data_IF_212292887013
#
_entry.id   IF_212292887013
#
_cell.length_a   1.000
_cell.length_b   1.000
_cell.length_c   1.000
_cell.angle_alpha   90.00
_cell.angle_beta   90.00
_cell.angle_gamma   90.00
#
_symmetry.space_group_name_H-M   'P 1'
#
loop_
_entity.id
_entity.type
_entity.pdbx_description
1 polymer ?
#
# COMPACT_ATOMS: atom_id res chain seq x y z
N UNK A 1 -16.58 7.97 -5.60
CA UNK A 1 -15.89 7.42 -4.90
C UNK A 1 -15.25 6.06 -5.96
N UNK A 2 -16.74 5.44 -6.85
CA UNK A 2 -16.32 4.78 -8.05
C UNK A 2 -15.45 4.61 -8.93
N UNK A 3 -15.09 5.71 -9.54
CA UNK A 3 -14.07 5.84 -10.73
C UNK A 3 -12.79 5.95 -10.11
N UNK A 4 -12.25 6.79 -8.75
CA UNK A 4 -11.84 6.52 -7.80
C UNK A 4 -10.82 5.23 -7.49
N UNK A 5 -11.93 4.63 -6.93
CA UNK A 5 -11.44 3.24 -6.31
C UNK A 5 -11.01 2.59 -7.95
N UNK A 6 -11.80 2.54 -8.85
CA UNK A 6 -11.21 1.73 -9.76
C UNK A 6 -9.86 2.03 -10.76
N UNK A 7 -9.54 3.43 -10.19
CA UNK A 7 -8.40 3.81 -10.74
C UNK A 7 -6.89 3.45 -9.92
N UNK A 8 -7.36 3.34 -8.39
CA UNK A 8 -6.18 2.47 -7.47
C UNK A 8 -6.33 1.05 -7.91
N UNK A 9 -7.27 0.80 -8.16
CA UNK A 9 -6.90 -1.09 -7.94
C UNK A 9 -6.31 -1.10 -9.14
N UNK A 10 -6.40 -0.73 -10.47
CA UNK A 10 -5.69 -0.55 -11.61
C UNK A 10 -4.06 -0.28 -11.74
N UNK A 11 -4.09 0.77 -10.67
CA UNK A 11 -2.78 0.74 -10.43
C UNK A 11 -2.05 -0.01 -9.40
N UNK A 12 -2.48 -0.44 -8.53
CA UNK A 12 -2.34 -1.80 -7.46
C UNK A 12 -1.69 -2.66 -8.74
N UNK A 13 -2.64 -3.20 -9.83
CA UNK A 13 -2.37 -4.19 -10.31
C UNK A 13 -0.96 -4.17 -11.50
N UNK A 14 -0.97 -2.77 -11.88
CA UNK A 14 0.20 -2.55 -12.63
C UNK A 14 1.32 -2.79 -12.05
N UNK A 15 1.50 -2.17 -10.60
CA UNK A 15 2.51 -2.03 -9.51
C UNK A 15 2.76 -4.12 -9.46
N UNK A 16 1.89 -4.73 -9.33
CA UNK A 16 1.62 -5.94 -9.18
C UNK A 16 2.65 -6.83 -10.19
N UNK A 17 1.97 -6.51 -11.36
CA UNK A 17 2.33 -6.53 -12.61
C UNK A 17 4.30 -6.33 -12.89
N UNK A 18 4.78 -5.33 -12.53
CA UNK A 18 5.91 -4.70 -12.44
C UNK A 18 6.73 -5.31 -11.26
N UNK A 19 6.41 -5.61 -10.39
CA UNK A 19 6.72 -6.00 -9.03
C UNK A 19 7.25 -7.82 -9.34
N UNK A 20 6.42 -8.40 -10.07
CA UNK A 20 6.86 -10.02 -10.61
C UNK A 20 7.23 -10.26 -11.82
N UNK A 21 7.30 -9.13 -12.60
CA UNK A 21 8.68 -9.15 -13.85
C UNK A 21 9.90 -8.84 -13.63
N UNK A 22 9.84 -7.47 -12.35
CA UNK A 22 11.25 -7.51 -11.80
C UNK A 22 12.14 -8.68 -10.81
N UNK A 23 11.11 -9.17 -10.08
CA UNK A 23 11.41 -10.47 -9.60
C UNK A 23 12.16 -11.54 -9.93
N UNK A 24 11.30 -11.83 -11.32
CA UNK A 24 11.54 -12.89 -12.37
C UNK A 24 13.17 -12.64 -13.02
N UNK A 25 13.09 -11.45 -13.08
CA UNK A 25 14.74 -10.84 -13.99
C UNK A 25 15.64 -11.19 -12.87
N UNK A 26 15.26 -10.58 -10.93
CA UNK A 26 16.35 -11.25 -10.48
C UNK A 26 16.82 -12.15 -10.12
N UNK A 27 15.63 -12.95 -10.49
CA UNK A 27 15.80 -14.37 -10.18
C UNK A 27 16.81 -15.00 -11.04
N UNK A 28 16.45 -14.47 -12.47
CA UNK A 28 16.85 -14.85 -13.87
C UNK A 28 18.73 -14.43 -13.66
N UNK A 29 19.33 -13.36 -13.60
CA UNK A 29 19.87 -12.95 -13.19
C UNK A 29 21.17 -13.66 -12.08
N UNK A 30 20.60 -13.92 -10.93
CA UNK A 30 21.10 -14.91 -10.02
C UNK A 30 21.45 -16.04 -10.47
N UNK A 31 20.33 -16.82 -11.65
CA UNK A 31 20.64 -18.12 -11.92
C UNK A 31 21.55 -18.07 -13.10
N UNK A 32 21.74 -17.12 -13.26
CA UNK A 32 22.95 -16.60 -14.24
C UNK A 32 24.30 -16.39 -13.92
N UNK A 33 24.41 -15.84 -12.83
CA UNK A 33 25.87 -15.51 -12.23
C UNK A 33 26.34 -16.64 -11.19
N UNK A 34 25.35 -17.66 -10.92
CA UNK A 34 25.81 -19.27 -10.61
C UNK A 34 25.95 -19.80 -11.72
N UNK A 35 25.81 -19.74 -12.83
CA UNK A 35 26.00 -20.80 -14.12
C UNK A 35 27.12 -20.31 -14.54
N UNK A 36 27.32 -18.50 -14.61
CA UNK A 36 29.00 -18.34 -14.85
C UNK A 36 30.10 -18.57 -13.95
N UNK A 37 29.73 -19.05 -12.69
CA UNK A 37 31.28 -19.63 -11.77
C UNK A 37 31.52 -20.76 -12.46
N UNK A 38 30.82 -21.44 -12.97
CA UNK A 38 31.23 -23.35 -13.99
C UNK A 38 32.56 -22.68 -15.12
N UNK A 39 32.25 -21.39 -15.59
CA UNK A 39 33.29 -20.56 -16.45
C UNK A 39 34.77 -20.51 -15.80
N UNK A 40 35.76 -20.77 -16.25
CA UNK A 40 37.43 -20.77 -16.38
C UNK A 40 37.33 -18.73 -16.17
N UNK A 41 37.95 -18.24 -15.16
CA UNK A 41 38.04 -17.08 -14.75
C UNK A 41 36.80 -16.61 -14.35
N UNK A 42 36.04 -17.14 -14.38
CA UNK A 42 34.80 -16.20 -13.48
C UNK A 42 34.00 -17.26 -12.29
N UNK A 43 35.03 -17.61 -11.76
CA UNK A 43 34.65 -18.86 -10.53
C UNK A 43 34.37 -17.75 -9.29
N UNK A 44 33.77 -18.34 -8.19
CA UNK A 44 33.84 -17.34 -7.30
C UNK A 44 35.06 -17.05 -6.32
N UNK A 45 34.38 -15.43 -6.01
CA UNK A 45 35.55 -14.34 -5.61
C UNK A 45 36.14 -13.88 -6.73
N UNK A 46 36.65 -14.37 -7.94
CA UNK A 46 36.95 -13.08 -8.97
C UNK A 46 36.10 -12.00 -8.94
N UNK A 47 36.96 -10.99 -9.68
CA UNK A 47 36.52 -9.72 -9.89
C UNK A 47 35.36 -9.75 -11.13
N UNK A 48 35.28 -10.57 -11.51
CA UNK A 48 33.52 -10.86 -12.44
C UNK A 48 32.89 -11.00 -11.87
N UNK A 49 33.19 -12.29 -10.73
CA UNK A 49 32.19 -12.87 -9.75
C UNK A 49 31.27 -11.87 -9.10
N UNK A 50 32.55 -10.93 -8.44
CA UNK A 50 32.32 -10.01 -7.94
C UNK A 50 31.51 -9.00 -8.10
N UNK A 51 31.89 -8.27 -9.17
CA UNK A 51 31.49 -7.53 -10.12
C UNK A 51 29.47 -7.51 -10.10
N UNK A 52 29.50 -8.85 -10.81
CA UNK A 52 28.15 -8.93 -11.15
C UNK A 52 27.34 -9.40 -9.56
N UNK A 53 28.13 -10.05 -8.70
CA UNK A 53 26.97 -9.82 -7.42
C UNK A 53 27.06 -9.08 -6.63
N UNK A 54 27.58 -7.84 -6.79
CA UNK A 54 27.64 -6.42 -6.37
C UNK A 54 26.25 -5.65 -6.62
N UNK A 55 26.20 -6.15 -8.18
CA UNK A 55 25.32 -4.93 -9.17
C UNK A 55 23.26 -5.64 -9.12
N UNK A 56 23.63 -7.30 -8.59
CA UNK A 56 22.56 -8.04 -8.58
C UNK A 56 22.23 -8.01 -7.28
N UNK A 57 22.49 -7.93 -6.16
CA UNK A 57 22.99 -7.60 -4.57
C UNK A 57 21.95 -6.04 -4.53
N UNK A 58 22.59 -5.25 -5.48
CA UNK A 58 21.83 -3.77 -5.21
C UNK A 58 20.55 -4.11 -5.80
N UNK A 59 20.34 -4.84 -6.78
CA UNK A 59 18.84 -4.92 -7.33
C UNK A 59 17.65 -5.06 -6.01
N UNK A 60 18.33 -6.31 -5.95
CA UNK A 60 18.21 -7.06 -4.82
C UNK A 60 17.57 -5.97 -3.79
N UNK A 61 18.86 -5.49 -3.28
CA UNK A 61 18.37 -4.35 -1.99
C UNK A 61 17.39 -3.32 -2.37
N UNK A 62 17.32 -2.58 -3.18
CA UNK A 62 16.64 -1.46 -3.77
C UNK A 62 15.16 -2.18 -3.89
N UNK A 63 14.62 -3.13 -4.83
CA UNK A 63 13.31 -4.11 -5.19
C UNK A 63 13.00 -4.30 -3.58
N UNK A 64 13.87 -5.04 -2.73
CA UNK A 64 13.15 -4.98 -1.27
C UNK A 64 13.25 -3.58 -0.59
N UNK A 65 13.70 -2.55 -0.64
CA UNK A 65 13.03 -1.40 -0.25
C UNK A 65 11.72 -0.47 -0.48
N UNK A 66 11.59 -0.90 -2.15
CA UNK A 66 10.62 -0.74 -2.28
C UNK A 66 9.45 -1.42 -1.94
N UNK A 67 9.41 -2.02 -1.78
CA UNK A 67 8.46 -3.26 -1.67
C UNK A 67 8.14 -3.42 0.15
N UNK A 68 8.87 -2.74 0.73
CA UNK A 68 8.51 -2.45 2.25
C UNK A 68 7.89 -0.94 2.04
N UNK A 69 7.86 -0.16 1.27
CA UNK A 69 7.62 1.46 1.22
C UNK A 69 6.26 0.64 0.75
N UNK A 70 5.68 -0.18 0.01
CA UNK A 70 4.65 -0.26 -0.47
C UNK A 70 3.88 -1.39 0.75
N UNK A 71 4.17 -1.53 1.66
CA UNK A 71 3.64 -2.74 2.80
C UNK A 71 3.20 -1.06 3.73
N UNK A 72 4.71 -0.21 4.04
CA UNK A 72 3.87 0.91 4.48
C UNK A 72 2.83 1.82 4.41
N UNK A 73 2.52 1.87 3.02
CA UNK A 73 1.44 2.65 2.31
C UNK A 73 0.11 1.78 2.72
N UNK A 74 0.24 0.88 2.44
CA UNK A 74 -0.63 -0.55 2.87
C UNK A 74 -1.51 -0.22 4.16
N UNK A 75 -0.70 -0.18 5.43
CA UNK A 75 -1.17 0.12 6.92
C UNK A 75 -1.10 1.25 7.09
N UNK A 76 -0.38 2.86 5.81
CA UNK A 76 -1.37 3.91 6.28
C UNK A 76 -2.60 3.98 5.99
N UNK A 77 -3.07 2.84 4.78
CA UNK A 77 -4.60 3.41 3.98
C UNK A 77 -5.49 2.72 4.99
N UNK A 78 -4.94 1.58 5.88
CA UNK A 78 -5.67 1.09 6.74
C UNK A 78 -6.40 1.82 8.02
N UNK A 79 -4.97 2.83 8.63
CA UNK A 79 -4.98 3.85 9.57
C UNK A 79 -6.15 5.19 9.00
N UNK A 80 -5.39 5.30 7.98
CA UNK A 80 -6.78 6.35 7.15
C UNK A 80 -8.50 6.10 7.13
N UNK A 81 -8.46 5.22 6.78
CA UNK A 81 -10.02 4.38 7.00
C UNK A 81 -10.46 4.42 8.35
N UNK A 82 -9.77 3.72 9.40
CA UNK A 82 -9.95 3.45 10.89
C UNK A 82 -10.68 4.92 10.87
N UNK A 83 -9.68 6.18 10.89
CA UNK A 83 -9.85 7.22 11.30
C UNK A 83 -11.17 8.02 10.94
N UNK A 84 -11.56 7.29 9.42
CA UNK A 84 -13.08 7.77 9.04
C UNK A 84 -13.79 6.97 9.47
N UNK A 85 -13.99 6.04 9.82
CA UNK A 85 -14.99 5.31 10.38
C UNK A 85 -15.00 5.43 11.33
N UNK A 86 -14.20 5.80 12.24
CA UNK A 86 -14.64 6.93 13.78
C UNK A 86 -14.88 7.78 13.93
N UNK A 87 -14.46 9.03 13.06
CA UNK A 87 -15.18 10.18 12.62
C UNK A 87 -16.68 10.15 12.53
N UNK A 88 -17.16 9.00 11.58
CA UNK A 88 -18.60 9.08 10.87
C UNK A 88 -19.47 8.28 11.83
N UNK A 89 -18.96 7.73 13.09
CA UNK A 89 -19.40 6.92 13.62
C UNK A 89 -19.57 7.93 15.19
N UNK A 90 -18.59 8.56 15.25
CA UNK A 90 -18.93 10.05 16.28
C UNK A 90 -20.04 10.94 15.95
N UNK A 91 -19.88 11.11 14.62
CA UNK A 91 -21.04 12.07 14.19
C UNK A 91 -22.18 11.75 14.12
N UNK A 92 -22.50 10.48 13.79
CA UNK A 92 -23.97 9.98 13.75
C UNK A 92 -24.40 9.43 15.61
N UNK A 93 -23.60 9.15 16.51
CA UNK A 93 -23.82 8.54 17.47
C UNK A 93 -23.55 10.07 18.54
N UNK A 94 -23.05 10.59 18.52
CA UNK A 94 -22.44 11.54 19.63
C UNK A 94 -21.58 11.08 20.40
N UNK A 95 -21.04 9.66 20.48
CA UNK A 95 -20.14 9.08 21.48
C UNK A 95 -18.89 8.89 20.92
N UNK A 96 -17.89 8.45 21.09
CA UNK A 96 -16.65 7.79 20.60
C UNK A 96 -16.88 6.10 21.13
N UNK A 97 -16.70 5.45 20.22
CA UNK A 97 -16.95 3.99 20.05
C UNK A 97 -16.07 3.37 20.76
N UNK A 98 -16.06 2.37 21.70
CA UNK A 98 -14.81 1.49 22.05
C UNK A 98 -13.76 1.32 20.44
N UNK A 99 -12.72 0.73 20.96
CA UNK A 99 -11.58 0.60 20.34
C UNK A 99 -12.32 -1.82 19.33
N UNK A 100 -12.69 -1.63 19.96
CA UNK A 100 -13.38 -3.13 19.71
C UNK A 100 -14.41 -3.23 19.05
N UNK A 101 -15.15 -2.09 19.12
CA UNK A 101 -16.63 -2.11 18.04
C UNK A 101 -16.05 -1.12 16.98
N UNK A 102 -14.88 -0.41 16.57
CA UNK A 102 -14.30 0.23 15.56
C UNK A 102 -13.53 -1.16 15.08
N UNK A 103 -13.09 -1.69 15.84
CA UNK A 103 -12.69 -2.67 14.68
C UNK A 103 -13.12 -3.98 14.27
N UNK A 104 -14.41 -4.10 14.80
CA UNK A 104 -15.45 -4.98 14.76
C UNK A 104 -16.26 -4.55 13.24
N UNK A 105 -16.83 -3.35 13.16
CA UNK A 105 -16.99 -2.88 12.39
C UNK A 105 -15.89 -2.50 10.86
N UNK A 106 -14.82 -2.27 11.16
CA UNK A 106 -13.84 -2.55 10.11
C UNK A 106 -13.53 -4.14 9.35
N UNK A 107 -13.62 -4.83 10.28
CA UNK A 107 -13.18 -6.32 9.76
C UNK A 107 -14.55 -7.10 8.90
N UNK A 108 -16.11 -6.87 9.62
CA UNK A 108 -17.57 -7.36 9.20
C UNK A 108 -18.21 -5.96 8.30
N UNK A 109 -17.92 -4.96 8.43
CA UNK A 109 -19.03 -3.97 7.87
C UNK A 109 -19.77 -3.76 8.71
N UNK A 110 -19.83 -4.71 9.06
CA UNK A 110 -22.04 -4.44 9.82
C UNK A 110 -21.87 -3.83 10.81
N UNK A 111 -22.62 -2.89 10.44
CA UNK A 111 -22.53 -1.33 11.80
C UNK A 111 -24.15 -1.63 12.50
N UNK A 112 -25.24 -2.52 11.70
CA UNK A 112 -26.63 -2.58 11.82
C UNK A 112 -26.94 -2.30 13.37
N UNK A 113 -26.37 -2.97 14.52
CA UNK A 113 -26.63 -2.92 15.58
C UNK A 113 -25.77 -2.37 16.45
N UNK A 114 -24.79 -1.17 16.09
CA UNK A 114 -24.46 -0.16 16.81
C UNK A 114 -25.25 0.84 16.37
N UNK A 115 -25.97 1.50 14.88
CA UNK A 115 -26.52 2.53 14.94
C UNK A 115 -28.18 2.49 15.25
N UNK A 116 -28.27 1.52 15.91
CA UNK A 116 -29.95 1.29 16.08
C UNK A 116 -30.17 2.46 17.28
N UNK A 117 -29.35 2.53 18.14
CA UNK A 117 -29.29 3.71 18.80
C UNK A 117 -29.81 5.12 18.19
N UNK A 118 -28.45 5.51 17.38
CA UNK A 118 -28.63 6.62 16.34
C UNK A 118 -29.49 7.08 15.89
N UNK A 119 -30.11 5.45 15.27
CA UNK A 119 -31.79 6.04 14.17
C UNK A 119 -32.79 5.99 15.46
N UNK A 120 -32.97 5.89 16.53
CA UNK A 120 -34.02 6.06 17.04
C UNK A 120 -34.01 7.85 17.69
N UNK A 121 -32.61 8.23 17.73
CA UNK A 121 -32.36 9.65 18.36
C UNK A 121 -32.61 10.49 17.10
N UNK A 122 -31.01 10.27 16.44
CA UNK A 122 -31.54 11.08 15.14
C UNK A 122 -32.15 11.02 13.73
N UNK A 123 -32.81 10.34 13.87
CA UNK A 123 -33.68 9.81 12.50
C UNK A 123 -32.77 9.36 11.34
N UNK A 124 -33.81 8.27 10.64
CA UNK A 124 -33.24 7.29 10.17
C UNK A 124 -32.61 7.50 8.85
N UNK A 125 -32.94 8.22 8.27
CA UNK A 125 -32.06 8.93 7.41
C UNK A 125 -30.99 9.66 7.24
N UNK A 126 -30.32 9.90 7.97
CA UNK A 126 -29.21 10.44 8.40
C UNK A 126 -28.16 9.49 8.02
N UNK A 127 -28.62 8.53 9.53
CA UNK A 127 -27.79 7.76 9.97
C UNK A 127 -27.44 6.33 8.84
N UNK A 128 -28.52 6.06 8.03
CA UNK A 128 -28.85 5.32 6.64
C UNK A 128 -28.08 5.73 5.43
N UNK A 129 -27.39 7.22 5.34
CA UNK A 129 -26.90 7.81 4.45
C UNK A 129 -25.32 7.32 4.91
N UNK A 130 -24.90 7.77 5.99
CA UNK A 130 -23.67 7.30 6.61
C UNK A 130 -23.33 5.81 6.81
N UNK A 131 -24.29 5.26 7.27
CA UNK A 131 -23.55 3.75 6.88
C UNK A 131 -23.93 3.23 5.46
N UNK A 132 -24.67 4.21 4.59
CA UNK A 132 -23.98 3.51 2.93
C UNK A 132 -22.72 3.99 2.85
N UNK A 133 -22.27 5.27 3.27
CA UNK A 133 -21.24 5.74 3.19
C UNK A 133 -19.99 4.87 3.60
N UNK A 134 -19.74 4.62 4.70
CA UNK A 134 -18.99 3.60 5.84
C UNK A 134 -18.95 2.09 5.04
N UNK A 135 -20.00 1.47 4.43
CA UNK A 135 -20.11 0.20 3.75
C UNK A 135 -19.67 0.20 2.09
N UNK A 136 -19.76 1.59 1.58
CA UNK A 136 -18.98 1.92 -0.10
C UNK A 136 -17.75 1.78 0.18
N UNK A 137 -16.95 2.13 1.48
CA UNK A 137 -15.58 2.89 1.38
C UNK A 137 -14.79 1.14 2.26
N UNK A 138 -15.62 0.79 3.13
CA UNK A 138 -15.51 -1.03 3.10
C UNK A 138 -15.08 -1.73 2.20
N UNK A 139 -16.09 -1.77 1.29
CA UNK A 139 -15.75 -2.46 0.16
C UNK A 139 -14.82 -1.96 -0.85
N UNK A 140 -14.69 -0.98 -0.89
CA UNK A 140 -12.83 -0.23 -1.76
C UNK A 140 -12.09 -0.82 -0.75
N UNK A 141 -11.76 -0.30 0.45
CA UNK A 141 -10.64 -0.78 1.17
C UNK A 141 -10.25 -1.77 0.96
N UNK A 142 -11.70 -2.78 1.33
CA UNK A 142 -11.36 -4.71 1.25
C UNK A 142 -10.89 -5.20 -0.07
N UNK A 143 -10.85 -4.42 -1.27
CA UNK A 143 -10.90 -4.96 -2.33
C UNK A 143 -8.91 -4.70 -2.43
N UNK A 144 -8.77 -3.03 -2.33
CA UNK A 144 -7.86 -2.50 -2.38
C UNK A 144 -6.67 -3.24 -1.50
N UNK A 145 -6.63 -3.89 -0.32
CA UNK A 145 -6.48 -4.73 0.47
C UNK A 145 -5.68 -5.68 0.01
N UNK A 146 -6.67 -6.64 -0.42
CA UNK A 146 -6.72 -7.72 -1.46
C UNK A 146 -5.18 -8.02 -2.06
N UNK A 147 -5.78 -6.65 -3.03
CA UNK A 147 -4.53 -7.02 -3.98
C UNK A 147 -3.14 -6.87 -3.26
N UNK A 148 -3.00 -5.40 -2.51
CA UNK A 148 -2.10 -5.59 -1.40
C UNK A 148 -1.47 -6.56 -0.84
N UNK A 149 -2.28 -7.40 -0.19
CA UNK A 149 -1.59 -8.71 0.08
C UNK A 149 -1.06 -9.69 -0.98
N UNK A 150 -0.98 -9.76 -2.15
CA UNK A 150 -0.79 -10.55 -3.25
C UNK A 150 1.00 -9.60 -3.63
N UNK A 151 1.05 -8.67 -3.20
CA UNK A 151 2.46 -7.36 -3.39
C UNK A 151 3.40 -7.83 -2.05
N UNK A 152 2.25 -8.52 -0.86
CA UNK A 152 3.58 -9.11 0.36
C UNK A 152 3.82 -10.21 0.27
N UNK A 153 3.24 -11.33 -0.66
CA UNK A 153 3.70 -12.52 -1.06
C UNK A 153 5.14 -12.31 -1.79
N UNK A 154 5.16 -11.28 -2.56
CA UNK A 154 6.63 -10.75 -3.26
C UNK A 154 7.29 -10.21 -2.63
N UNK A 155 6.96 -9.68 -1.58
CA UNK A 155 8.32 -9.39 -0.34
C UNK A 155 8.90 -10.44 0.28
N UNK A 156 7.77 -11.64 0.55
CA UNK A 156 7.70 -12.66 1.72
C UNK A 156 9.42 -13.59 0.69
N UNK A 157 8.71 -13.56 -0.57
CA UNK A 157 9.71 -14.11 -1.71
C UNK A 157 11.12 -13.76 -1.94
N UNK A 158 11.00 -12.09 -1.70
CA UNK A 158 12.34 -11.97 -2.14
C UNK A 158 13.13 -11.56 -0.64
N UNK A 159 12.44 -12.03 0.61
CA UNK A 159 13.16 -12.17 1.88
C UNK A 159 14.25 -13.12 2.03
N UNK A 160 13.54 -14.51 1.02
CA UNK A 160 13.96 -15.35 1.06
C UNK A 160 15.51 -15.37 0.08
N UNK A 161 15.38 -14.97 -0.41
CA UNK A 161 16.32 -14.36 -1.78
C UNK A 161 17.95 -13.71 -1.30
N UNK A 162 17.56 -12.81 -0.38
CA UNK A 162 18.53 -11.54 0.51
C UNK A 162 19.38 -12.59 1.33
N UNK A 163 18.50 -13.57 2.00
CA UNK A 163 18.80 -14.23 3.10
C UNK A 163 20.05 -15.11 2.88
N UNK A 164 19.64 -15.44 1.56
CA UNK A 164 20.41 -16.80 1.12
C UNK A 164 21.97 -16.04 0.45
N UNK A 165 21.59 -14.57 -0.24
CA UNK A 165 22.83 -13.98 0.01
C UNK A 165 24.04 -13.23 0.52
N UNK A 166 23.24 -13.43 1.97
CA UNK A 166 23.84 -12.73 2.92
C UNK A 166 25.84 -12.78 3.13
N UNK A 167 26.13 -11.51 3.27
CA UNK A 167 27.16 -11.29 3.78
C UNK A 167 28.39 -10.28 2.79
N UNK A 168 27.54 -9.83 1.66
CA UNK A 168 27.99 -8.98 0.62
C UNK A 168 27.59 -7.93 0.33
N UNK A 169 26.52 -7.43 1.01
CA UNK A 169 25.25 -5.94 1.19
C UNK A 169 25.83 -4.96 1.83
N UNK A 170 26.58 -5.11 3.05
CA UNK A 170 27.63 -3.71 3.31
C UNK A 170 28.81 -2.98 2.99
N UNK A 171 29.28 -3.07 1.48
CA UNK A 171 30.11 -2.33 0.83
C UNK A 171 29.30 -2.04 -0.39
N UNK A 172 28.53 -1.94 -0.66
CA UNK A 172 27.51 -1.24 -2.10
C UNK A 172 27.34 0.11 -1.78
N UNK A 173 27.84 1.04 -0.96
CA UNK A 173 26.78 2.59 -1.07
C UNK A 173 27.20 3.06 -1.92
N UNK A 174 28.08 2.90 -2.83
CA UNK A 174 28.73 3.93 -4.12
C UNK A 174 28.43 3.34 -5.20
N UNK A 175 27.74 2.55 -5.63
CA UNK A 175 28.15 2.40 -7.50
C UNK A 175 26.76 1.90 -7.95
N UNK A 176 25.76 2.15 -7.21
CA UNK A 176 24.27 1.89 -8.02
C UNK A 176 23.21 3.08 -8.14
N UNK A 177 23.31 3.94 -9.06
CA UNK A 177 22.59 5.16 -9.09
C UNK A 177 21.92 5.13 -10.64
N UNK A 178 22.00 4.13 -11.36
CA UNK A 178 21.75 4.06 -13.07
C UNK A 178 20.49 2.53 -12.91
N UNK A 179 19.60 2.23 -12.09
CA UNK A 179 18.67 1.52 -12.58
C UNK A 179 16.76 1.52 -12.16
N UNK A 180 16.96 2.60 -11.72
CA UNK A 180 15.61 3.10 -10.73
C UNK A 180 14.58 4.09 -11.22
N UNK A 181 14.96 5.23 -12.37
CA UNK A 181 14.27 6.26 -12.82
C UNK A 181 12.62 5.56 -12.89
N UNK A 182 12.44 4.46 -13.40
CA UNK A 182 11.09 4.38 -13.24
C UNK A 182 10.34 3.92 -11.90
N UNK A 183 10.96 3.24 -11.18
CA UNK A 183 10.35 2.56 -10.35
C UNK A 183 10.05 4.03 -9.03
N UNK A 184 11.34 4.64 -8.88
CA UNK A 184 11.17 5.95 -7.60
C UNK A 184 10.29 6.83 -8.82
N UNK A 185 10.54 7.59 -9.59
CA UNK A 185 8.87 8.47 -10.39
C UNK A 185 7.68 7.67 -9.91
N UNK A 186 7.67 6.52 -10.54
CA UNK A 186 5.90 6.08 -10.09
C UNK A 186 6.13 5.56 -8.80
N UNK A 187 6.73 5.46 -7.74
CA UNK A 187 6.22 5.56 -6.46
C UNK A 187 6.00 7.08 -5.52
N UNK A 188 6.54 7.75 -5.69
CA UNK A 188 6.29 9.27 -5.63
C UNK A 188 5.01 9.63 -6.27
N UNK A 189 4.95 9.20 -8.00
CA UNK A 189 3.63 9.58 -8.41
C UNK A 189 2.07 8.67 -8.01
N UNK A 190 2.95 7.25 -7.32
CA UNK A 190 1.97 7.12 -6.58
C UNK A 190 1.26 7.19 -5.52
N UNK A 191 2.07 7.69 -4.62
CA UNK A 191 2.35 8.09 -3.18
C UNK A 191 1.64 9.33 -3.20
N UNK A 192 2.10 10.51 -4.02
CA UNK A 192 1.15 11.85 -4.60
C UNK A 192 0.20 11.92 -4.86
N UNK A 193 -0.18 10.78 -5.46
CA UNK A 193 -1.61 10.28 -6.57
C UNK A 193 -2.56 9.74 -5.62
N UNK A 194 -2.03 8.74 -4.82
CA UNK A 194 -2.56 8.54 -3.64
C UNK A 194 -3.19 9.14 -2.70
N UNK A 195 -2.40 9.94 -2.09
CA UNK A 195 -2.49 11.19 -1.34
C UNK A 195 -3.88 12.06 -1.41
N UNK A 196 -3.54 12.34 -2.78
CA UNK A 196 -4.65 13.60 -3.18
C UNK A 196 -5.67 12.73 -3.74
N UNK A 197 -5.70 11.78 -4.20
CA UNK A 197 -6.99 11.00 -4.47
C UNK A 197 -7.40 9.92 -3.10
N UNK A 198 -6.72 9.87 -2.00
CA UNK A 198 -7.00 9.44 -0.81
C UNK A 198 -7.43 10.49 -0.09
N UNK A 199 -7.08 11.67 0.04
CA UNK A 199 -7.97 12.88 0.35
C UNK A 199 -9.07 13.14 -0.16
N UNK A 200 -9.23 12.59 -1.14
CA UNK A 200 -10.74 13.01 -1.94
C UNK A 200 -11.79 11.55 -2.12
N UNK A 201 -10.52 10.36 -1.38
CA UNK A 201 -11.91 9.48 -1.22
C UNK A 201 -11.93 9.48 0.32
N UNK A 202 -11.55 9.93 1.10
CA UNK A 202 -11.03 9.74 2.42
C UNK A 202 -11.59 11.54 3.69
N UNK A 203 -11.77 12.31 2.47
CA UNK A 203 -12.49 13.53 2.62
C UNK A 203 -11.07 14.46 3.04
N UNK A 204 -11.03 15.35 2.14
CA UNK A 204 -10.79 16.74 2.99
C UNK A 204 -11.12 17.11 4.16
N UNK A 205 -10.20 17.31 4.87
CA UNK A 205 -9.64 18.37 6.24
C UNK A 205 -9.69 19.37 5.73
N UNK A 206 -10.91 20.00 5.63
CA UNK A 206 -10.95 20.99 5.93
C UNK A 206 -12.42 21.68 7.16
N UNK A 207 -12.07 22.11 8.32
CA UNK A 207 -13.23 22.24 9.28
C UNK A 207 -14.03 23.63 8.65
N UNK A 208 -15.01 23.72 8.42
CA UNK A 208 -16.02 24.31 8.17
C UNK A 208 -17.20 24.45 9.40
N UNK A 209 -16.88 24.83 10.73
CA UNK A 209 -17.51 25.02 12.31
C UNK A 209 -17.61 26.37 11.67
N UNK A 210 -19.21 26.06 11.38
CA UNK A 210 -20.03 27.61 11.51
C UNK A 210 -19.55 29.04 11.13
N UNK A 211 -19.85 29.37 9.89
CA UNK A 211 -20.90 30.45 9.85
C UNK A 211 -21.66 30.95 8.01
N UNK A 212 -22.63 30.70 8.07
CA UNK A 212 -23.23 30.95 6.89
C UNK A 212 -22.90 31.75 5.73
N UNK A 213 -22.94 31.55 4.25
CA UNK A 213 -23.63 31.96 3.19
C UNK A 213 -24.08 31.19 2.41
N UNK A 214 -25.22 31.45 1.86
CA UNK A 214 -26.31 31.57 0.91
C UNK A 214 -25.91 31.47 -0.38
N UNK A 215 -25.90 30.71 -1.25
CA UNK A 215 -25.92 30.66 -2.68
C UNK A 215 -27.13 30.68 -3.34
N UNK A 216 -27.63 31.92 -3.77
CA UNK A 216 -28.86 31.92 -4.70
C UNK A 216 -28.49 31.67 -5.98
N UNK A 217 -29.44 31.12 -6.97
CA UNK A 217 -29.20 30.64 -8.49
C UNK A 217 -27.84 30.69 -9.19
#
# INVERSE_FOLDING_TARGET
>A
MKAIKKRMEKDVDEVGKIARNVKAKIEAINRENLANRQKPGCEKGTSVDRSRMNVTNALTKRFKELMTEFQTLRQRIQEEYREVVERRVITVTGTRPDEETIDHLIETGNSEQIFQKAIQEQGRGQVLNTLEEIQERHDAVKEIEKKLLDLQQIYMDMAVLVEAQGEILDNIESQVCFCTLNLFGWVVFLRAHMFVEGHILFGCVNGNVGSGFKCSH
#
